data_IF_165093844947
#
_entry.id   IF_165093844947
#
_cell.length_a   1.000
_cell.length_b   1.000
_cell.length_c   1.000
_cell.angle_alpha   90.00
_cell.angle_beta   90.00
_cell.angle_gamma   90.00
#
_symmetry.space_group_name_H-M   'P 1'
#
loop_
_entity.id
_entity.type
_entity.pdbx_description
1 polymer ?
#
# COMPACT_ATOMS: atom_id res chain seq x y z
N UNK A 1 -5.81 26.15 -3.25
CA UNK A 1 -5.05 24.99 -3.05
C UNK A 1 -6.37 23.60 -2.69
N UNK A 2 -7.49 24.12 -2.54
CA UNK A 2 -8.62 23.17 -1.83
C UNK A 2 -8.68 21.94 -2.80
N UNK A 3 -8.66 22.63 -4.42
CA UNK A 3 -9.10 21.68 -5.75
C UNK A 3 -8.40 20.48 -5.93
N UNK A 4 -7.09 20.85 -5.67
CA UNK A 4 -6.56 19.45 -5.81
C UNK A 4 -6.44 18.39 -4.99
N UNK A 5 -6.77 18.66 -3.95
CA UNK A 5 -6.92 17.64 -2.74
C UNK A 5 -8.14 16.95 -3.21
N UNK A 6 -9.55 17.66 -3.52
CA UNK A 6 -10.26 17.22 -4.17
C UNK A 6 -10.16 15.58 -5.07
N UNK A 7 -9.68 16.47 -6.16
CA UNK A 7 -9.20 15.67 -6.97
C UNK A 7 -8.78 14.53 -6.93
N UNK A 8 -7.36 14.42 -6.39
CA UNK A 8 -6.59 13.36 -6.15
C UNK A 8 -6.80 12.21 -5.20
N UNK A 9 -7.83 12.60 -4.22
CA UNK A 9 -9.17 12.06 -3.26
C UNK A 9 -9.80 11.48 -3.70
N UNK A 10 -10.17 11.61 -4.95
CA UNK A 10 -11.14 11.22 -5.95
C UNK A 10 -10.75 9.89 -6.66
N UNK A 11 -9.32 10.33 -7.64
CA UNK A 11 -8.42 9.43 -8.39
C UNK A 11 -8.42 8.46 -7.25
N UNK A 12 -7.52 8.44 -6.20
CA UNK A 12 -7.50 7.50 -5.02
C UNK A 12 -8.42 6.45 -4.97
N UNK A 13 -9.66 6.58 -4.89
CA UNK A 13 -11.26 6.26 -4.65
C UNK A 13 -11.13 5.68 -5.76
N UNK A 14 -10.78 5.92 -6.95
CA UNK A 14 -11.35 5.33 -8.03
C UNK A 14 -10.35 4.25 -8.71
N UNK A 15 -8.91 4.66 -8.06
CA UNK A 15 -7.53 3.51 -8.31
C UNK A 15 -7.95 2.02 -7.13
N UNK A 16 -8.62 2.77 -6.23
CA UNK A 16 -8.80 1.80 -4.57
C UNK A 16 -9.98 0.81 -5.38
N UNK A 17 -11.12 0.94 -5.84
CA UNK A 17 -12.05 0.03 -6.22
C UNK A 17 -11.14 -0.87 -7.13
N UNK A 18 -10.69 -0.30 -8.27
CA UNK A 18 -10.17 -1.33 -9.30
C UNK A 18 -8.61 -2.21 -8.98
N UNK A 19 -8.12 -1.54 -7.81
CA UNK A 19 -6.83 -1.71 -8.02
C UNK A 19 -6.27 -3.50 -8.13
N UNK A 20 -7.02 -4.42 -7.44
CA UNK A 20 -6.80 -5.75 -7.87
C UNK A 20 -6.43 -6.25 -9.72
N UNK A 21 -6.90 -4.84 -10.12
CA UNK A 21 -6.64 -5.62 -11.85
C UNK A 21 -5.38 -4.88 -12.57
N UNK A 22 -4.83 -4.14 -11.13
CA UNK A 22 -3.18 -4.11 -11.57
C UNK A 22 -2.30 -4.32 -10.92
N UNK A 23 -1.11 -5.05 -11.72
CA UNK A 23 0.03 -5.74 -11.22
C UNK A 23 0.63 -3.98 -10.53
N UNK A 24 1.63 -4.34 -9.39
CA UNK A 24 2.73 -3.76 -8.23
C UNK A 24 3.16 -2.91 -9.31
N UNK A 25 3.29 -3.37 -10.20
CA UNK A 25 4.43 -2.37 -11.29
C UNK A 25 3.85 -1.14 -11.95
N UNK A 26 2.76 -1.59 -12.00
CA UNK A 26 1.48 -0.41 -12.66
C UNK A 26 1.09 0.41 -11.63
N UNK A 27 0.61 -0.10 -10.49
CA UNK A 27 0.18 0.37 -9.36
C UNK A 27 0.78 1.44 -8.72
N UNK A 28 2.17 0.94 -8.09
CA UNK A 28 3.53 2.03 -7.41
C UNK A 28 3.09 3.65 -8.16
N UNK A 29 3.62 3.43 -9.52
CA UNK A 29 3.94 4.49 -10.53
C UNK A 29 2.47 5.96 -10.26
N UNK A 30 1.54 5.02 -10.46
CA UNK A 30 0.04 6.01 -10.15
C UNK A 30 0.18 6.20 -9.34
N UNK A 31 0.26 5.29 -8.08
CA UNK A 31 0.11 6.08 -6.87
C UNK A 31 0.98 7.44 -6.44
N UNK A 32 2.27 6.85 -6.71
CA UNK A 32 3.37 8.03 -6.44
C UNK A 32 3.04 8.85 -7.46
N UNK A 33 2.52 9.17 -8.61
CA UNK A 33 1.79 10.22 -9.56
C UNK A 33 0.89 11.14 -8.70
N UNK A 34 -0.18 10.04 -7.90
CA UNK A 34 -1.24 11.55 -7.24
C UNK A 34 -0.76 11.51 -6.11
N UNK A 35 0.28 10.78 -5.34
CA UNK A 35 0.66 11.48 -4.18
C UNK A 35 1.70 12.77 -4.25
N UNK A 36 2.19 12.95 -5.90
CA UNK A 36 3.25 14.10 -6.20
C UNK A 36 2.35 15.18 -6.63
N UNK A 37 1.21 15.13 -6.96
CA UNK A 37 -0.30 16.18 -7.10
C UNK A 37 -0.25 16.75 -5.48
N UNK A 38 -0.58 15.71 -4.55
CA UNK A 38 -0.59 16.05 -3.44
C UNK A 38 0.39 16.88 -2.18
N UNK A 39 1.49 16.01 -2.65
CA UNK A 39 3.20 17.20 -1.85
C UNK A 39 4.02 17.50 -3.16
N UNK A 40 3.75 18.60 -3.44
CA UNK A 40 4.42 18.77 -4.47
C UNK A 40 5.69 19.31 -4.38
N UNK A 41 6.13 19.66 -3.06
CA UNK A 41 7.30 20.38 -2.42
C UNK A 41 8.64 19.12 -1.89
N UNK A 42 7.78 18.25 -1.71
CA UNK A 42 8.73 16.96 -0.97
C UNK A 42 9.49 16.30 -1.72
N UNK A 43 10.57 16.08 -1.79
CA UNK A 43 11.46 15.21 -3.06
C UNK A 43 11.49 13.82 -3.11
N UNK A 44 12.07 13.72 -4.10
CA UNK A 44 11.47 11.62 -4.18
C UNK A 44 11.43 10.99 -3.50
N UNK A 45 12.84 11.31 -2.59
CA UNK A 45 12.79 9.96 -1.37
C UNK A 45 12.27 10.10 -0.19
N UNK A 46 11.37 11.80 0.22
CA UNK A 46 10.29 11.79 0.90
C UNK A 46 9.25 11.38 0.67
N UNK A 47 8.96 11.74 -0.59
CA UNK A 47 7.26 10.76 -1.42
C UNK A 47 7.03 9.43 -1.02
N UNK A 48 8.52 8.71 -1.31
CA UNK A 48 8.24 7.14 -0.62
C UNK A 48 7.89 6.55 0.58
N UNK A 49 7.99 7.82 1.42
CA UNK A 49 7.46 7.83 3.02
C UNK A 49 5.69 7.97 3.05
N UNK A 50 5.28 8.45 2.14
CA UNK A 50 3.94 8.55 2.18
C UNK A 50 3.45 6.94 1.25
N UNK A 51 3.27 6.66 0.75
CA UNK A 51 3.34 5.13 0.63
C UNK A 51 3.87 3.98 1.48
N UNK A 52 2.94 3.07 1.97
CA UNK A 52 3.13 2.21 3.11
C UNK A 52 2.64 0.66 2.53
N UNK A 53 3.54 0.28 2.25
CA UNK A 53 3.79 -1.28 1.83
C UNK A 53 3.43 -2.36 2.65
N UNK A 54 2.21 -3.05 3.08
CA UNK A 54 1.98 -4.11 3.62
C UNK A 54 1.37 -5.42 3.21
N UNK A 55 2.42 -6.62 3.62
CA UNK A 55 1.98 -7.90 3.41
C UNK A 55 0.82 -8.45 3.60
N UNK A 56 -0.09 -9.05 2.67
CA UNK A 56 -1.04 -9.75 3.63
C UNK A 56 -0.76 -11.56 3.59
N UNK A 57 -0.71 -11.82 4.95
CA UNK A 57 -0.02 -12.95 5.26
C UNK A 57 -0.84 -14.39 4.94
N UNK A 58 -1.99 -13.98 4.02
CA UNK A 58 -2.56 -15.11 3.82
C UNK A 58 -2.18 -16.27 2.75
N UNK A 59 -2.25 -17.58 2.88
CA UNK A 59 -1.67 -18.97 2.69
C UNK A 59 -2.33 -18.69 1.33
N UNK A 60 -3.70 -18.35 0.75
CA UNK A 60 -4.66 -18.52 -0.19
C UNK A 60 -3.60 -18.67 -1.40
N UNK A 61 -4.28 -19.22 -2.89
CA UNK A 61 -3.72 -18.82 -3.89
C UNK A 61 -4.36 -17.73 -4.89
N UNK A 62 -3.61 -16.05 -4.17
CA UNK A 62 -4.43 -14.88 -4.76
C UNK A 62 -4.17 -14.79 -6.34
N UNK A 63 -5.07 -14.12 -7.02
CA UNK A 63 -5.77 -14.21 -8.51
C UNK A 63 -4.85 -12.98 -8.71
N UNK A 64 -4.13 -12.18 -8.18
CA UNK A 64 -3.67 -10.81 -8.02
C UNK A 64 -2.60 -10.78 -7.06
N UNK A 65 -1.30 -10.04 -7.36
CA UNK A 65 -0.43 -9.57 -6.64
C UNK A 65 -0.57 -8.10 -5.72
N UNK A 66 -1.72 -7.81 -5.81
CA UNK A 66 -2.35 -7.08 -4.98
C UNK A 66 -3.74 -7.01 -4.17
N UNK A 67 -3.92 -7.10 -3.11
CA UNK A 67 -5.38 -7.46 -2.14
C UNK A 67 -6.41 -6.13 -2.32
N UNK A 68 -5.62 -5.13 -1.63
CA UNK A 68 -6.45 -3.58 -1.73
C UNK A 68 -5.37 -2.31 -1.35
N UNK A 69 -6.51 -1.43 -1.75
CA UNK A 69 -5.41 -0.33 -1.54
C UNK A 69 -6.39 0.55 -0.31
N UNK A 70 -5.64 1.36 0.65
CA UNK A 70 -6.12 2.22 1.42
C UNK A 70 -5.79 3.71 1.67
N UNK A 71 -6.19 4.79 2.16
CA UNK A 71 -5.39 5.93 1.92
C UNK A 71 -6.24 6.28 3.39
N UNK A 72 -5.18 6.88 4.10
CA UNK A 72 -5.63 7.83 5.14
C UNK A 72 -4.77 9.32 5.54
N UNK A 73 -5.05 10.35 6.46
CA UNK A 73 -4.79 11.22 6.28
C UNK A 73 -3.90 10.94 8.01
N UNK A 74 -2.81 11.61 8.19
CA UNK A 74 -2.38 11.98 9.74
C UNK A 74 -1.68 13.40 9.53
N UNK A 75 -2.24 13.97 10.44
CA UNK A 75 -2.35 15.61 10.21
C UNK A 75 -2.58 16.31 8.92
N UNK A 76 -2.10 16.84 8.47
CA UNK A 76 -2.49 17.63 6.77
C UNK A 76 -2.15 16.79 5.45
N UNK A 77 -1.02 15.43 5.52
CA UNK A 77 -0.59 14.78 4.50
C UNK A 77 -1.25 13.43 4.64
N UNK A 78 -1.78 13.36 3.14
CA UNK A 78 -2.29 12.20 2.83
C UNK A 78 -1.10 11.03 2.58
N UNK A 79 -1.62 9.61 2.98
CA UNK A 79 -0.91 8.50 3.37
C UNK A 79 -1.76 7.45 2.23
N UNK A 80 -0.53 6.00 1.73
CA UNK A 80 -1.33 5.33 1.38
C UNK A 80 -1.13 4.04 1.40
N UNK A 81 -1.63 3.50 2.17
CA UNK A 81 -1.45 1.73 2.01
C UNK A 81 -1.69 0.86 0.78
N UNK A 82 -0.99 0.38 0.44
CA UNK A 82 -0.87 -0.77 -0.46
C UNK A 82 -0.69 -2.37 0.16
N UNK A 83 -1.69 -3.27 0.03
CA UNK A 83 -1.50 -4.92 1.16
C UNK A 83 -1.32 -5.55 -0.39
N UNK A 84 -0.40 -6.25 -0.40
CA UNK A 84 0.60 -7.20 -1.39
C UNK A 84 0.04 -8.24 -0.85
N UNK A 85 -0.26 -9.07 -2.24
CA UNK A 85 -0.21 -10.41 -2.03
C UNK A 85 0.68 -11.33 -2.19
N UNK A 86 1.96 -10.91 -1.38
CA UNK A 86 2.99 -12.30 -1.91
C UNK A 86 3.09 -13.44 -1.56
N UNK A 87 2.90 -13.53 -3.19
CA UNK A 87 2.75 -14.71 -2.98
C UNK A 87 4.34 -15.78 -3.29
N UNK A 88 4.31 -17.26 -2.58
CA UNK A 88 5.66 -17.85 -2.06
C UNK A 88 6.31 -17.26 -1.17
N UNK A 89 5.92 -16.37 0.06
CA UNK A 89 6.30 -16.35 1.56
C UNK A 89 6.84 -17.82 1.75
N UNK A 90 6.35 -18.63 2.16
CA UNK A 90 5.76 -19.64 2.46
C UNK A 90 5.90 -20.83 1.47
N UNK A 91 6.73 -21.31 1.52
CA UNK A 91 6.83 -23.04 0.46
C UNK A 91 7.83 -22.89 -1.06
N UNK A 92 8.43 -22.41 -1.28
CA UNK A 92 9.13 -22.98 -2.88
C UNK A 92 10.49 -22.80 -2.16
N UNK A 93 10.87 -23.95 -2.61
CA UNK A 93 12.35 -23.85 -2.42
C UNK A 93 13.07 -23.83 -1.36
N UNK A 94 12.80 -22.95 -0.36
CA UNK A 94 13.24 -23.11 1.41
C UNK A 94 11.88 -22.21 2.14
N UNK A 95 11.34 -22.37 3.08
CA UNK A 95 10.17 -21.79 3.75
C UNK A 95 10.86 -20.72 3.94
N UNK A 96 10.48 -19.76 4.22
CA UNK A 96 10.95 -18.89 4.67
C UNK A 96 11.16 -19.27 6.62
N UNK A 97 12.26 -19.12 7.81
CA UNK A 97 11.70 -19.06 9.08
C UNK A 97 10.53 -18.52 9.75
N UNK A 98 9.86 -19.84 10.35
CA UNK A 98 8.21 -19.02 10.77
C UNK A 98 8.10 -17.98 11.05
N UNK A 99 9.61 -17.28 11.89
CA UNK A 99 9.30 -16.34 12.93
C UNK A 99 9.36 -14.91 11.02
N UNK A 100 9.30 -15.08 10.15
CA UNK A 100 8.66 -13.99 9.72
C UNK A 100 7.23 -14.12 9.43
N UNK A 101 6.61 -15.16 9.22
CA UNK A 101 5.37 -15.12 9.07
C UNK A 101 4.67 -14.79 9.99
N UNK A 102 5.37 -14.86 11.38
CA UNK A 102 4.91 -14.39 13.00
C UNK A 102 4.75 -12.97 12.87
N UNK A 103 5.98 -12.62 12.43
CA UNK A 103 6.48 -10.68 12.37
C UNK A 103 5.12 -10.28 11.06
N UNK A 104 4.71 -10.63 10.49
CA UNK A 104 3.60 -10.05 9.12
C UNK A 104 2.28 -10.22 9.83
N UNK A 105 1.88 -11.40 10.73
CA UNK A 105 0.87 -11.82 11.67
C UNK A 105 0.45 -10.93 12.78
N UNK A 106 1.72 -10.75 13.58
CA UNK A 106 2.55 -9.93 14.60
C UNK A 106 1.81 -8.14 14.21
N UNK A 107 2.21 -7.47 13.11
CA UNK A 107 1.80 -6.25 12.40
C UNK A 107 0.38 -6.22 12.23
N UNK A 108 -0.80 -7.05 12.44
CA UNK A 108 -2.39 -6.80 12.18
C UNK A 108 -2.48 -6.63 13.80
N UNK A 109 -1.99 -6.80 14.65
CA UNK A 109 -2.10 -6.64 16.21
C UNK A 109 -1.69 -5.48 17.32
N UNK A 110 -0.90 -4.37 16.20
CA UNK A 110 -0.84 -3.41 17.11
C UNK A 110 -2.00 -2.30 17.07
N UNK A 111 -2.28 -2.20 18.00
CA UNK A 111 -3.75 -1.13 18.09
C UNK A 111 -2.56 0.18 17.50
N UNK A 112 -3.11 0.69 17.35
CA UNK A 112 -2.82 2.03 17.11
C UNK A 112 -2.54 2.89 18.48
N UNK A 113 -1.91 3.53 19.30
CA UNK A 113 -1.49 4.00 20.52
C UNK A 113 -2.04 5.41 19.53
N UNK A 114 -3.00 6.15 21.00
CA UNK A 114 -3.39 7.72 21.02
C UNK A 114 -2.54 8.04 21.65
#
# INVERSE_FOLDING_TARGET
MDATHGAAAAALTTLSQHIREYSVYQAIPLILGVLREVHPDVDDEQLHAFLELRANPSLGFPCSDIERLDFFHEHTDLYVRLYLNVMSLVGSGSPLPAFYAEQALGERDKPKRV
#
